data_IF_597465675066
#
_entry.id   IF_597465675066
#
_cell.length_a   1.000
_cell.length_b   1.000
_cell.length_c   1.000
_cell.angle_alpha   90.00
_cell.angle_beta   90.00
_cell.angle_gamma   90.00
#
_symmetry.space_group_name_H-M   'P 1'
#
loop_
_entity.id
_entity.type
_entity.pdbx_description
1 polymer ?
#
# COMPACT_ATOMS: atom_id res chain seq x y z
N UNK A 1 -5.31 21.25 9.34
CA UNK A 1 -6.16 19.54 10.10
C UNK A 1 -6.08 19.76 11.41
N UNK A 2 -6.70 19.73 12.30
CA UNK A 2 -6.83 20.01 14.06
C UNK A 2 -6.32 18.59 15.24
N UNK A 3 -5.47 17.68 14.51
CA UNK A 3 -5.43 16.62 15.57
C UNK A 3 -3.54 16.28 15.11
N UNK A 4 -3.12 16.52 16.06
CA UNK A 4 -1.48 16.16 15.89
C UNK A 4 -1.46 15.11 15.65
N UNK A 5 -1.85 13.60 15.73
CA UNK A 5 -1.54 12.69 15.53
C UNK A 5 -1.82 12.53 14.05
N UNK A 6 -2.90 12.76 13.51
CA UNK A 6 -3.21 12.42 12.45
C UNK A 6 -1.92 13.80 11.28
N UNK A 7 -1.67 14.54 11.77
CA UNK A 7 -0.70 15.51 11.34
C UNK A 7 0.67 14.69 11.43
N UNK A 8 0.76 13.79 12.04
CA UNK A 8 2.32 12.89 11.80
C UNK A 8 2.21 11.77 11.03
N UNK A 9 0.62 11.04 11.14
CA UNK A 9 0.63 10.38 10.21
C UNK A 9 0.37 10.34 9.12
N UNK A 10 0.60 11.91 8.55
CA UNK A 10 0.33 12.61 7.01
C UNK A 10 1.39 13.12 6.56
N UNK A 11 2.55 12.87 7.67
CA UNK A 11 3.78 13.28 7.57
C UNK A 11 5.04 11.90 6.94
N UNK A 12 4.47 11.01 7.86
CA UNK A 12 4.57 9.64 7.60
C UNK A 12 4.62 9.19 6.34
N UNK A 13 3.42 9.42 5.60
CA UNK A 13 2.70 8.87 4.42
C UNK A 13 3.48 9.41 3.93
N UNK A 14 3.49 11.18 3.34
CA UNK A 14 4.28 11.84 2.19
C UNK A 14 5.84 11.56 2.26
N UNK A 15 6.27 11.38 3.58
CA UNK A 15 7.89 10.99 3.85
C UNK A 15 8.19 9.69 2.43
N UNK A 16 7.29 8.57 2.94
CA UNK A 16 7.16 7.21 1.90
C UNK A 16 6.95 7.57 0.60
N UNK A 17 5.90 7.95 0.14
CA UNK A 17 5.05 8.89 -1.43
C UNK A 17 6.52 9.57 -1.72
N UNK A 18 7.21 10.27 -1.38
CA UNK A 18 8.25 11.18 -1.66
C UNK A 18 9.48 10.63 -2.12
N UNK A 19 9.90 9.17 -1.24
CA UNK A 19 11.14 9.02 -1.31
C UNK A 19 10.98 7.63 -2.62
N UNK A 20 9.52 7.31 -2.77
CA UNK A 20 9.37 6.29 -3.29
C UNK A 20 9.62 6.64 -5.22
N UNK A 21 9.19 7.99 -5.45
CA UNK A 21 9.29 8.33 -7.04
C UNK A 21 8.56 7.35 -7.79
N UNK A 22 7.70 6.35 -7.48
CA UNK A 22 7.43 5.21 -7.99
C UNK A 22 6.86 5.77 -9.70
N UNK A 23 6.41 6.56 -9.93
CA UNK A 23 5.81 7.06 -11.29
C UNK A 23 6.70 7.23 -12.17
N UNK A 24 7.67 7.75 -12.09
CA UNK A 24 9.15 8.12 -12.66
C UNK A 24 10.06 6.93 -12.49
N UNK A 25 10.29 5.96 -11.96
CA UNK A 25 10.94 4.47 -11.12
C UNK A 25 10.43 3.61 -12.40
N UNK A 26 9.05 3.53 -12.11
CA UNK A 26 8.33 2.52 -13.13
C UNK A 26 8.38 2.82 -14.65
N UNK A 27 8.53 4.43 -14.55
CA UNK A 27 8.05 5.13 -16.32
C UNK A 27 6.73 4.20 -16.51
N UNK A 28 5.68 5.20 -15.66
CA UNK A 28 4.25 4.68 -15.60
C UNK A 28 3.43 6.02 -15.61
N UNK A 29 2.42 6.75 -16.52
CA UNK A 29 1.91 7.94 -16.14
C UNK A 29 0.81 7.96 -14.99
N UNK A 30 0.32 6.37 -14.26
CA UNK A 30 -0.35 6.50 -13.14
C UNK A 30 -0.24 4.73 -12.94
N UNK A 31 -0.36 4.90 -11.38
CA UNK A 31 -0.55 3.46 -10.71
C UNK A 31 -1.96 3.55 -9.67
N UNK A 32 -2.75 2.53 -9.81
CA UNK A 32 -3.70 2.13 -9.05
C UNK A 32 -3.23 2.06 -7.65
N UNK A 33 -3.62 2.73 -6.75
CA UNK A 33 -3.63 2.56 -5.16
C UNK A 33 -4.42 2.20 -4.41
N UNK A 34 -3.81 1.34 -3.55
CA UNK A 34 -5.14 0.53 -2.48
C UNK A 34 -4.73 1.63 -1.56
N UNK A 35 -5.15 2.07 -0.58
CA UNK A 35 -5.24 3.09 0.55
C UNK A 35 -5.51 1.83 1.27
N UNK A 36 -6.44 1.28 1.52
CA UNK A 36 -6.92 0.38 2.78
C UNK A 36 -7.76 -1.06 1.99
N UNK A 37 -7.05 -2.22 3.19
CA UNK A 37 -7.57 -3.44 2.90
C UNK A 37 -8.11 -4.07 3.69
N UNK A 38 -9.62 -3.91 4.22
CA UNK A 38 -9.63 -5.23 5.42
C UNK A 38 -10.36 -6.16 5.60
N UNK A 39 -10.80 -6.83 6.21
CA UNK A 39 -11.75 -7.72 6.07
C UNK A 39 -12.01 -7.81 7.71
N UNK A 40 -13.18 -8.30 8.28
CA UNK A 40 -13.57 -8.39 9.05
C UNK A 40 -13.44 -9.78 9.97
N UNK A 41 -13.67 -9.75 10.88
CA UNK A 41 -12.37 -10.80 12.20
C UNK A 41 -13.00 -12.34 12.17
N UNK A 42 -14.51 -12.27 11.83
CA UNK A 42 -15.47 -13.58 11.69
C UNK A 42 -15.06 -13.96 10.61
N UNK A 43 -14.73 -13.39 9.23
CA UNK A 43 -14.18 -14.03 7.81
C UNK A 43 -12.75 -13.93 7.56
N UNK A 44 -12.17 -14.10 8.44
CA UNK A 44 -10.39 -14.56 8.40
C UNK A 44 -10.43 -16.25 8.04
N UNK A 45 -9.67 -16.43 7.39
CA UNK A 45 -8.80 -17.40 6.53
C UNK A 45 -9.94 -17.85 5.75
N UNK A 46 -10.58 -17.49 5.18
CA UNK A 46 -12.17 -17.72 3.88
C UNK A 46 -11.30 -16.80 2.74
N UNK A 47 -9.78 -16.72 2.81
CA UNK A 47 -9.32 -16.04 1.26
C UNK A 47 -9.48 -14.98 0.95
N UNK A 48 -10.73 -13.74 1.64
CA UNK A 48 -11.17 -12.41 0.99
C UNK A 48 -10.00 -11.97 1.14
N UNK A 49 -9.25 -11.48 1.60
CA UNK A 49 -7.89 -10.32 1.45
C UNK A 49 -7.31 -10.70 -0.01
N UNK A 50 -6.79 -12.06 -0.03
CA UNK A 50 -6.25 -12.39 -1.84
C UNK A 50 -7.51 -12.35 -2.75
N UNK A 51 -8.61 -12.17 -2.48
CA UNK A 51 -10.10 -12.45 -3.26
C UNK A 51 -10.03 -10.78 -3.79
N UNK A 52 -10.31 -10.20 -2.50
CA UNK A 52 -10.02 -8.44 -3.10
C UNK A 52 -8.85 -7.82 -3.68
N UNK A 53 -7.74 -8.27 -3.46
CA UNK A 53 -7.11 -7.91 -4.55
C UNK A 53 -6.08 -8.53 -5.55
N UNK A 54 -7.01 -9.54 -6.00
CA UNK A 54 -7.51 -10.34 -7.38
C UNK A 54 -8.49 -9.26 -7.91
N UNK A 55 -9.41 -8.90 -7.66
CA UNK A 55 -10.37 -7.77 -8.13
C UNK A 55 -9.90 -6.94 -8.28
N UNK A 56 -9.39 -6.04 -7.40
CA UNK A 56 -8.36 -4.83 -7.80
C UNK A 56 -7.27 -5.15 -8.65
N UNK A 57 -6.54 -6.08 -8.86
CA UNK A 57 -5.97 -6.06 -10.10
C UNK A 57 -6.59 -6.42 -11.57
N UNK A 58 -7.37 -7.41 -11.66
CA UNK A 58 -8.63 -7.33 -12.88
C UNK A 58 -9.19 -5.72 -12.99
N UNK A 59 -9.76 -5.01 -12.33
CA UNK A 59 -10.59 -3.83 -11.81
C UNK A 59 -9.03 -2.61 -12.68
N UNK A 60 -8.08 -2.78 -12.16
CA UNK A 60 -7.19 -1.77 -12.61
C UNK A 60 -6.41 -1.94 -14.07
N UNK A 61 -6.77 -3.13 -14.27
CA UNK A 61 -5.74 -3.64 -15.35
C UNK A 61 -7.14 -3.42 -16.42
N UNK A 62 -8.27 -3.31 -16.33
CA UNK A 62 -9.19 -2.98 -17.12
C UNK A 62 -9.55 -1.68 -17.21
N UNK A 63 -9.23 -0.91 -16.02
CA UNK A 63 -9.06 0.74 -15.84
C UNK A 63 -8.02 1.35 -17.08
N UNK A 64 -7.00 0.30 -17.44
CA UNK A 64 -5.43 0.80 -18.02
C UNK A 64 -4.41 1.05 -17.65
N UNK A 65 -4.47 0.84 -15.89
CA UNK A 65 -3.23 1.10 -15.00
C UNK A 65 -2.60 0.14 -15.01
N UNK A 66 -1.46 0.40 -15.62
CA UNK A 66 0.05 -0.95 -15.72
C UNK A 66 0.23 -1.59 -13.94
N UNK A 67 0.41 -0.64 -13.29
CA UNK A 67 0.62 -1.41 -11.75
C UNK A 67 -0.10 -0.53 -10.77
N UNK A 68 -0.47 -1.82 -9.73
CA UNK A 68 -0.84 -1.73 -8.48
C UNK A 68 -0.40 -1.39 -7.87
N UNK A 69 -0.70 -0.56 -6.62
CA UNK A 69 0.48 0.01 -6.05
C UNK A 69 -0.56 -0.70 -3.99
N UNK A 70 0.43 -0.91 -3.18
CA UNK A 70 -0.35 -1.08 -1.57
C UNK A 70 0.99 -1.00 -0.70
N UNK A 71 0.35 -0.36 0.29
CA UNK A 71 1.21 0.13 1.13
C UNK A 71 0.93 -1.16 2.68
N UNK A 72 1.82 -2.04 3.01
CA UNK A 72 1.06 -2.99 3.84
C UNK A 72 2.03 -2.86 5.21
N UNK A 73 0.94 -2.09 6.06
CA UNK A 73 1.48 -1.84 7.80
C UNK A 73 1.22 -2.95 8.64
N UNK A 74 0.75 -3.92 7.92
CA UNK A 74 1.07 -5.32 8.75
C UNK A 74 1.46 -6.30 8.13
N UNK A 75 1.65 -7.40 8.74
CA UNK A 75 2.73 -8.71 8.20
C UNK A 75 1.59 -9.84 7.75
N UNK A 76 0.35 -9.46 7.79
CA UNK A 76 -0.42 -10.40 7.32
C UNK A 76 -0.92 -10.27 5.50
N UNK A 77 -0.67 -8.74 5.52
CA UNK A 77 -1.35 -7.96 4.38
C UNK A 77 -0.02 -8.36 3.56
N UNK A 78 1.28 -7.89 3.98
CA UNK A 78 2.13 -8.55 3.38
C UNK A 78 2.45 -9.53 2.79
N UNK A 79 2.45 -10.55 4.16
CA UNK A 79 2.63 -11.91 3.13
C UNK A 79 1.34 -12.13 2.20
N UNK A 80 0.14 -11.90 2.06
CA UNK A 80 -1.03 -12.02 1.29
C UNK A 80 -0.03 -11.32 0.01
N UNK A 81 0.39 -10.29 -0.16
CA UNK A 81 0.76 -9.65 -1.24
C UNK A 81 2.16 -10.43 -1.83
N UNK A 82 2.73 -10.64 -0.95
CA UNK A 82 4.16 -11.61 -1.19
C UNK A 82 3.65 -13.10 -2.42
N UNK A 83 2.35 -13.57 -1.99
CA UNK A 83 2.16 -15.27 -2.36
C UNK A 83 1.42 -14.19 -3.47
N UNK A 84 0.72 -13.13 -3.57
CA UNK A 84 0.30 -12.60 -5.02
C UNK A 84 1.62 -12.00 -6.03
N UNK A 85 2.89 -12.13 -5.80
CA UNK A 85 3.89 -11.82 -6.55
C UNK A 85 4.35 -10.12 -6.45
N UNK A 86 3.82 -9.61 -5.69
CA UNK A 86 4.53 -8.28 -4.89
C UNK A 86 5.16 -8.18 -4.73
N UNK A 87 6.51 -7.18 -5.60
CA UNK A 87 7.59 -6.93 -5.32
C UNK A 87 7.22 -5.43 -4.19
N UNK A 88 8.89 -6.19 -2.89
CA UNK A 88 8.77 -4.99 -1.68
C UNK A 88 9.77 -4.09 -2.54
N UNK A 89 9.02 -2.88 -2.35
CA UNK A 89 10.07 -1.73 -2.54
C UNK A 89 11.04 -0.98 -1.53
N UNK A 90 10.56 -0.70 -0.40
CA UNK A 90 11.31 -0.41 1.00
C UNK A 90 11.10 -0.86 1.91
N UNK A 91 12.07 -1.85 2.71
CA UNK A 91 12.23 -2.32 3.74
C UNK A 91 12.45 -1.43 5.26
N UNK A 92 12.21 -0.06 5.15
CA UNK A 92 12.05 1.31 5.77
C UNK A 92 11.31 0.55 7.02
N UNK A 93 12.12 0.15 8.00
CA UNK A 93 11.96 -0.04 9.35
C UNK A 93 10.89 1.79 9.74
N UNK A 94 9.64 1.51 10.48
CA UNK A 94 8.95 2.69 11.07
C UNK A 94 9.53 3.64 11.86
N UNK A 95 10.80 2.27 12.74
CA UNK A 95 11.64 3.18 13.87
C UNK A 95 12.60 4.18 13.42
N UNK A 96 13.17 4.19 11.91
CA UNK A 96 13.95 4.68 11.43
C UNK A 96 13.27 6.34 10.45
N UNK A 97 11.87 6.66 10.93
CA UNK A 97 10.98 7.41 10.78
C UNK A 97 11.15 8.40 11.80
N UNK A 98 11.79 9.52 11.81
CA UNK A 98 11.92 11.12 12.70
C UNK A 98 11.19 11.58 12.32
N UNK A 99 10.45 12.60 12.73
CA UNK A 99 9.55 13.98 12.43
C UNK A 99 10.71 14.96 11.90
N UNK A 100 10.66 15.51 11.14
CA UNK A 100 11.23 16.82 11.12
C UNK A 100 10.41 17.81 11.68
N UNK A 101 11.54 17.99 12.75
CA UNK A 101 10.13 19.07 13.53
C UNK A 101 10.05 20.88 12.81
#
# INVERSE_FOLDING_TARGET
MKDERSRRLVHLWASITSESNLLDRLHVPAFWDLSYLATAPQVRRYGLARFLLDQHRRLASKLGYPVLCLECTNPHLALVAQRLGFLGWSDRALASYLDTT
#
